data_IF_814598953716
#
_entry.id   IF_814598953716
#
_cell.length_a   1.000
_cell.length_b   1.000
_cell.length_c   1.000
_cell.angle_alpha   90.00
_cell.angle_beta   90.00
_cell.angle_gamma   90.00
#
_symmetry.space_group_name_H-M   'P 1'
#
loop_
_entity.id
_entity.type
_entity.pdbx_description
1 polymer ?
#
# COMPACT_ATOMS: atom_id res chain seq x y z
N UNK A 1 20.35 -16.25 2.62
CA UNK A 1 21.48 -15.50 2.75
C UNK A 1 22.10 -15.57 1.40
N UNK A 2 22.40 -15.01 0.07
CA UNK A 2 22.91 -14.58 -0.83
C UNK A 2 22.70 -13.18 -1.32
N UNK A 3 23.99 -12.67 -2.15
CA UNK A 3 24.44 -11.16 -1.99
C UNK A 3 23.83 -10.57 -3.09
N UNK A 4 24.41 -9.28 -2.91
CA UNK A 4 24.09 -8.37 -3.71
C UNK A 4 25.22 -8.16 -5.21
N UNK A 5 24.99 -8.08 -6.80
CA UNK A 5 26.05 -7.57 -7.35
C UNK A 5 25.43 -6.51 -8.21
N UNK A 6 25.67 -5.65 -8.48
CA UNK A 6 26.04 -4.28 -9.36
C UNK A 6 25.11 -4.08 -10.33
N UNK A 7 23.84 -4.50 -10.40
CA UNK A 7 23.02 -3.84 -11.26
C UNK A 7 21.08 -3.77 -10.68
N UNK A 8 20.48 -2.47 -10.46
CA UNK A 8 19.28 -2.62 -9.91
C UNK A 8 18.36 -3.23 -10.23
N UNK A 9 18.45 -4.18 -11.45
CA UNK A 9 17.28 -4.98 -12.12
C UNK A 9 17.54 -6.36 -11.97
N UNK A 10 18.17 -6.36 -11.66
CA UNK A 10 19.05 -8.29 -11.77
C UNK A 10 18.01 -9.06 -10.42
N UNK A 11 18.70 -8.23 -9.45
CA UNK A 11 17.89 -8.78 -8.20
C UNK A 11 15.94 -8.42 -8.09
N UNK A 12 15.57 -7.68 -8.41
CA UNK A 12 14.43 -7.86 -8.77
C UNK A 12 13.95 -8.86 -9.86
N UNK A 13 14.39 -8.88 -11.16
CA UNK A 13 13.98 -10.15 -11.74
C UNK A 13 14.15 -11.27 -11.22
N UNK A 14 14.86 -11.51 -10.55
CA UNK A 14 15.33 -12.87 -9.67
C UNK A 14 14.39 -13.24 -8.55
N UNK A 15 13.98 -12.22 -7.97
CA UNK A 15 12.68 -11.99 -7.00
C UNK A 15 11.47 -12.31 -7.50
N UNK A 16 11.13 -11.73 -9.01
CA UNK A 16 10.17 -11.54 -9.65
C UNK A 16 10.13 -13.61 -10.28
N UNK A 17 10.77 -13.96 -10.71
CA UNK A 17 11.07 -15.24 -11.11
C UNK A 17 10.99 -16.43 -9.55
N UNK A 18 11.36 -15.74 -8.65
CA UNK A 18 11.40 -17.20 -7.54
C UNK A 18 9.42 -16.84 -6.97
N UNK A 19 9.03 -15.68 -7.06
CA UNK A 19 7.73 -15.41 -6.91
C UNK A 19 6.60 -15.86 -8.11
N UNK A 20 7.25 -15.94 -9.04
CA UNK A 20 6.30 -16.54 -10.44
C UNK A 20 6.34 -18.27 -9.78
N UNK A 21 7.45 -18.92 -9.41
CA UNK A 21 7.38 -20.17 -9.00
C UNK A 21 7.09 -20.33 -8.27
N UNK A 22 6.87 -19.91 -7.25
CA UNK A 22 6.30 -20.14 -5.76
C UNK A 22 4.86 -19.81 -5.96
N UNK A 23 4.14 -19.40 -7.08
CA UNK A 23 2.89 -19.24 -7.21
C UNK A 23 2.33 -20.17 -8.28
N UNK A 24 2.80 -20.33 -9.20
CA UNK A 24 2.51 -21.55 -9.86
C UNK A 24 2.74 -22.93 -8.87
N UNK A 25 3.29 -23.10 -8.20
CA UNK A 25 3.31 -24.27 -6.93
C UNK A 25 2.21 -24.31 -6.34
N UNK A 26 1.99 -23.27 -5.20
CA UNK A 26 1.06 -22.76 -4.56
C UNK A 26 -0.47 -23.13 -5.30
N UNK A 27 -0.64 -22.63 -6.51
CA UNK A 27 -1.82 -22.26 -7.21
C UNK A 27 -2.32 -23.90 -7.64
N UNK A 28 -0.93 -24.74 -8.09
CA UNK A 28 -1.26 -26.22 -8.30
C UNK A 28 -1.48 -26.95 -6.74
N UNK A 29 -1.13 -26.73 -6.17
CA UNK A 29 -1.90 -27.21 -4.30
C UNK A 29 -2.81 -26.68 -3.91
N UNK A 30 -3.42 -25.80 -4.56
CA UNK A 30 -4.63 -25.00 -4.10
C UNK A 30 -6.06 -25.39 -5.27
N UNK A 31 -5.35 -26.07 -6.41
CA UNK A 31 -6.41 -26.63 -7.37
C UNK A 31 -6.80 -27.98 -6.66
N UNK A 32 -5.39 -28.83 -6.44
CA UNK A 32 -5.21 -30.05 -5.84
C UNK A 32 -6.42 -30.86 -4.66
N UNK A 33 -6.29 -29.60 -3.49
CA UNK A 33 -6.44 -29.66 -2.03
C UNK A 33 -7.06 -29.08 -1.64
N UNK A 34 -7.15 -28.09 -2.47
CA UNK A 34 -8.33 -26.48 -1.68
C UNK A 34 -9.92 -27.26 -1.20
N UNK A 35 -10.51 -28.02 -1.44
CA UNK A 35 -12.01 -28.82 -1.23
C UNK A 35 -11.36 -29.51 0.10
N UNK A 36 -10.57 -30.16 0.70
CA UNK A 36 -10.02 -30.40 2.40
C UNK A 36 -10.02 -29.50 2.93
N UNK A 37 -8.78 -28.67 2.19
CA UNK A 37 -7.79 -27.69 3.05
C UNK A 37 -8.90 -26.33 3.66
N UNK A 38 -10.44 -26.28 3.33
CA UNK A 38 -11.43 -25.62 3.27
C UNK A 38 -12.33 -26.28 4.75
N UNK A 39 -12.20 -27.62 4.53
CA UNK A 39 -12.84 -28.35 5.42
C UNK A 39 -11.83 -28.87 6.86
N UNK A 40 -10.66 -27.92 7.21
CA UNK A 40 -10.10 -27.72 8.07
C UNK A 40 -9.74 -26.18 9.23
N UNK A 41 -9.77 -26.75 10.00
CA UNK A 41 -9.43 -25.30 10.56
C UNK A 41 -8.10 -24.58 10.01
N UNK A 42 -8.15 -23.21 10.10
CA UNK A 42 -7.00 -22.54 9.77
C UNK A 42 -6.14 -23.03 10.87
N UNK A 43 -5.05 -22.83 10.28
CA UNK A 43 -3.35 -23.08 11.28
C UNK A 43 -3.30 -21.69 12.26
N UNK A 44 -2.69 -22.17 13.18
CA UNK A 44 -3.00 -21.21 14.19
C UNK A 44 -2.24 -19.62 13.86
N UNK A 45 -1.09 -20.19 13.79
CA UNK A 45 0.11 -19.00 12.61
C UNK A 45 -1.00 -17.70 11.32
N UNK A 46 -1.55 -18.81 10.53
CA UNK A 46 -2.44 -17.73 9.82
C UNK A 46 -3.56 -17.30 10.25
N UNK A 47 -3.90 -17.99 11.25
CA UNK A 47 -4.94 -16.48 12.48
C UNK A 47 -4.42 -15.46 13.02
N UNK A 48 -3.18 -15.93 13.77
CA UNK A 48 -2.59 -14.95 14.65
C UNK A 48 -2.08 -13.87 13.21
N UNK A 49 -1.77 -13.96 11.66
CA UNK A 49 -1.47 -13.14 10.94
C UNK A 49 -2.31 -12.33 10.78
N UNK A 50 -3.72 -12.62 10.54
CA UNK A 50 -4.53 -12.08 9.79
C UNK A 50 -5.40 -11.52 10.75
N UNK A 51 -5.57 -11.83 12.28
CA UNK A 51 -6.91 -11.56 13.19
C UNK A 51 -5.64 -11.05 14.56
N UNK A 52 -4.45 -11.06 14.27
CA UNK A 52 -3.54 -10.73 14.95
C UNK A 52 -2.91 -9.14 15.10
N UNK A 53 -3.18 -8.77 16.23
CA UNK A 53 -2.93 -6.95 16.16
C UNK A 53 -1.27 -6.65 15.58
N UNK A 54 -0.26 -7.87 15.38
CA UNK A 54 0.47 -7.47 14.31
C UNK A 54 0.59 -7.72 13.16
N UNK A 55 -0.29 -7.05 12.28
CA UNK A 55 -0.59 -7.35 10.51
C UNK A 55 0.32 -8.08 9.81
N UNK A 56 1.93 -7.27 10.64
CA UNK A 56 3.73 -7.86 9.37
C UNK A 56 4.33 -8.85 10.25
N UNK A 57 4.19 -9.46 11.43
CA UNK A 57 4.86 -10.52 12.11
C UNK A 57 6.38 -10.29 11.76
N UNK A 58 6.86 -8.86 11.73
CA UNK A 58 8.27 -8.31 10.86
C UNK A 58 9.31 -8.94 12.15
N UNK A 59 8.67 -9.45 13.19
CA UNK A 59 9.86 -9.62 14.49
C UNK A 59 9.67 -11.03 14.39
N UNK A 60 8.86 -12.39 13.58
CA UNK A 60 8.65 -13.55 13.45
C UNK A 60 9.48 -13.81 11.90
N UNK A 61 9.67 -13.03 11.18
CA UNK A 61 10.14 -13.31 9.60
C UNK A 61 12.14 -12.49 9.87
N UNK A 62 12.12 -11.75 10.74
CA UNK A 62 13.45 -11.21 11.23
C UNK A 62 14.41 -11.36 12.40
N UNK A 63 15.25 -12.85 11.97
CA UNK A 63 15.53 -13.14 13.13
C UNK A 63 17.05 -12.27 13.36
N UNK A 64 17.39 -11.59 12.35
CA UNK A 64 18.83 -11.39 12.04
C UNK A 64 18.80 -10.24 12.98
N UNK A 65 17.82 -9.03 14.12
CA UNK A 65 18.08 -8.13 14.79
C UNK A 65 16.77 -8.03 16.17
N UNK A 66 16.89 -7.41 16.54
CA UNK A 66 16.50 -7.40 18.09
C UNK A 66 14.83 -6.93 17.26
N UNK A 67 14.33 -7.69 18.23
CA UNK A 67 12.79 -7.54 17.61
C UNK A 67 12.50 -6.21 18.10
N UNK A 68 11.19 -5.75 17.53
CA UNK A 68 10.73 -4.36 17.35
C UNK A 68 11.56 -3.01 17.16
N UNK A 69 12.80 -3.64 16.49
CA UNK A 69 13.88 -2.25 16.55
C UNK A 69 13.39 -1.18 15.39
N UNK A 70 12.84 -1.99 14.18
CA UNK A 70 12.18 -1.23 13.03
C UNK A 70 11.30 -1.30 12.99
N UNK A 71 10.17 -1.20 13.54
CA UNK A 71 8.90 -1.27 13.37
C UNK A 71 8.67 -0.10 13.17
N UNK A 72 8.01 0.72 11.27
CA UNK A 72 7.52 1.73 11.30
C UNK A 72 6.38 1.56 12.14
N UNK A 73 6.21 3.07 12.78
CA UNK A 73 4.95 4.00 13.15
C UNK A 73 3.69 3.72 12.43
N UNK A 74 2.81 2.57 12.39
CA UNK A 74 1.84 2.46 11.20
C UNK A 74 0.64 4.06 11.87
N UNK A 75 0.21 4.67 11.49
CA UNK A 75 -1.02 4.89 12.02
C UNK A 75 -2.22 4.71 11.31
N UNK A 76 -3.06 3.74 11.58
CA UNK A 76 -4.47 3.61 11.09
C UNK A 76 -5.52 4.57 11.34
N UNK A 77 -6.08 5.19 10.80
CA UNK A 77 -7.35 5.55 11.22
C UNK A 77 -8.49 5.36 10.36
N UNK A 78 -9.83 4.65 10.51
CA UNK A 78 -10.51 4.07 10.13
C UNK A 78 -11.90 5.07 9.49
N UNK A 79 -12.08 5.00 8.42
CA UNK A 79 -13.40 5.70 7.79
C UNK A 79 -14.60 6.05 8.66
N UNK A 80 -15.10 5.10 9.74
CA UNK A 80 -16.18 4.61 10.56
C UNK A 80 -16.13 5.39 12.05
N UNK A 81 -14.44 6.02 12.31
CA UNK A 81 -14.39 6.38 13.15
C UNK A 81 -14.63 8.32 13.01
N UNK A 82 -14.97 8.90 11.53
CA UNK A 82 -14.79 9.62 11.18
C UNK A 82 -16.68 10.42 11.54
N UNK A 83 -16.87 11.48 11.95
CA UNK A 83 -18.31 11.84 12.25
C UNK A 83 -18.71 12.45 10.76
N UNK A 84 -17.89 12.50 9.51
CA UNK A 84 -18.32 13.08 8.74
C UNK A 84 -17.21 12.05 7.70
N UNK A 85 -17.86 11.28 6.98
CA UNK A 85 -16.58 10.40 5.60
C UNK A 85 -16.97 11.16 4.02
N UNK A 86 -16.23 10.68 3.82
CA UNK A 86 -15.73 10.88 2.56
C UNK A 86 -17.56 10.99 1.65
N UNK A 87 -17.86 12.42 0.48
CA UNK A 87 -16.56 12.90 0.19
C UNK A 87 -15.84 14.20 1.31
N UNK A 88 -15.93 14.26 2.45
CA UNK A 88 -16.10 15.26 3.35
C UNK A 88 -13.73 15.18 3.50
N UNK A 89 -13.24 16.10 3.95
CA UNK A 89 -11.69 16.02 4.37
C UNK A 89 -11.10 15.72 5.60
N UNK A 90 -12.39 15.71 6.91
CA UNK A 90 -11.96 15.20 7.90
C UNK A 90 -10.98 13.50 8.12
N UNK A 91 -11.51 12.30 7.38
CA UNK A 91 -11.12 11.46 7.81
C UNK A 91 -9.03 11.47 6.92
N UNK A 92 -9.14 12.08 6.16
CA UNK A 92 -7.66 12.46 6.07
C UNK A 92 -6.86 13.68 6.80
N UNK A 93 -7.91 14.36 7.27
CA UNK A 93 -7.35 15.54 8.42
C UNK A 93 -7.11 15.18 9.56
N UNK A 94 -7.93 13.98 10.22
CA UNK A 94 -7.80 13.11 11.12
C UNK A 94 -6.45 12.13 11.18
N UNK A 95 -6.23 11.60 9.91
CA UNK A 95 -5.06 10.94 9.55
C UNK A 95 -4.04 11.75 9.59
N UNK A 96 -3.84 12.45 9.01
CA UNK A 96 -2.52 13.66 9.41
C UNK A 96 -1.91 13.82 10.68
N UNK A 97 -3.61 14.37 11.45
CA UNK A 97 -2.79 14.09 12.92
C UNK A 97 -2.70 13.15 13.79
N UNK A 98 -3.00 12.38 13.51
CA UNK A 98 -2.72 11.33 14.33
C UNK A 98 -0.95 10.34 13.33
N UNK A 99 -0.93 10.73 12.61
CA UNK A 99 0.46 10.60 12.13
C UNK A 99 2.10 11.61 12.35
N UNK A 100 1.38 13.06 12.51
CA UNK A 100 2.05 14.05 12.83
C UNK A 100 2.52 14.40 11.50
N UNK A 101 1.85 14.29 10.58
CA UNK A 101 2.58 14.36 9.44
C UNK A 101 2.04 16.10 8.83
N UNK A 102 2.68 16.70 8.58
CA UNK A 102 2.28 17.96 7.48
C UNK A 102 1.51 17.27 6.04
N UNK A 103 0.53 18.89 5.85
CA UNK A 103 -0.07 18.10 4.77
C UNK A 103 0.94 18.14 3.17
N UNK A 104 1.73 19.15 3.81
CA UNK A 104 3.02 19.80 2.68
C UNK A 104 4.37 18.61 2.20
N UNK A 105 4.03 17.97 3.00
CA UNK A 105 4.78 16.26 3.05
C UNK A 105 3.93 15.16 2.66
N UNK A 106 2.63 15.26 2.40
CA UNK A 106 2.11 14.18 2.21
C UNK A 106 1.01 13.95 0.86
N UNK A 107 0.88 13.14 0.08
CA UNK A 107 -0.07 12.88 -0.92
C UNK A 107 -0.71 11.98 -0.28
N UNK A 108 -2.12 11.80 -1.35
CA UNK A 108 -3.13 10.36 -0.83
C UNK A 108 -2.91 9.57 -2.33
N UNK A 109 -3.16 8.46 -2.53
CA UNK A 109 -3.64 7.36 -3.52
C UNK A 109 -4.95 6.77 -3.02
N UNK A 110 -6.05 7.00 -3.98
CA UNK A 110 -7.46 7.18 -4.65
C UNK A 110 -8.38 6.58 -5.97
N UNK A 111 -8.95 5.46 -5.59
CA UNK A 111 -9.84 5.00 -6.86
C UNK A 111 -11.28 5.77 -7.02
N UNK A 112 -11.29 5.98 -6.11
CA UNK A 112 -12.74 6.76 -6.29
C UNK A 112 -13.03 8.30 -6.02
N UNK A 113 -14.53 8.67 -6.69
CA UNK A 113 -14.59 10.29 -6.87
C UNK A 113 -15.04 10.84 -5.42
N UNK A 114 -15.54 9.98 -4.58
CA UNK A 114 -15.56 10.75 -3.04
C UNK A 114 -14.37 10.86 -2.48
N UNK A 115 -13.63 9.86 -2.55
CA UNK A 115 -12.11 9.75 -1.78
C UNK A 115 -11.08 10.74 -2.33
N UNK A 116 -11.32 10.76 -3.81
CA UNK A 116 -10.37 12.28 -4.54
C UNK A 116 -11.21 13.82 -4.18
N UNK A 117 -12.07 13.75 -3.89
CA UNK A 117 -12.81 14.90 -3.51
C UNK A 117 -12.58 15.17 -2.59
N UNK A 118 -12.34 13.75 -1.02
CA UNK A 118 -12.36 14.00 -0.15
C UNK A 118 -10.73 14.83 0.33
N UNK A 119 -9.85 13.97 -0.49
CA UNK A 119 -8.30 14.54 -0.62
C UNK A 119 -7.77 15.68 -0.98
N UNK A 120 -8.57 16.64 -1.78
CA UNK A 120 -8.74 17.49 -2.84
C UNK A 120 -9.15 18.68 -1.73
N UNK A 121 -10.33 18.36 -1.04
CA UNK A 121 -10.80 19.11 0.30
C UNK A 121 -9.75 19.25 1.50
N UNK A 122 -9.21 18.30 1.64
CA UNK A 122 -8.17 18.25 2.80
C UNK A 122 -6.41 18.98 2.31
N UNK A 123 -6.98 19.69 0.93
CA UNK A 123 -5.76 20.54 0.82
C UNK A 123 -4.48 19.65 0.19
N UNK A 124 -4.12 18.36 0.17
CA UNK A 124 -3.56 17.38 -0.15
C UNK A 124 -3.16 17.10 -1.71
N UNK A 125 -2.20 17.13 -2.07
CA UNK A 125 -2.09 15.93 -3.41
C UNK A 125 -2.41 14.58 -3.74
N UNK A 126 -3.38 14.68 -5.01
CA UNK A 126 -4.03 13.21 -4.91
C UNK A 126 -3.65 12.73 -6.08
N UNK A 127 -3.75 11.58 -6.23
CA UNK A 127 -3.35 10.47 -7.50
C UNK A 127 -3.94 9.39 -7.26
N UNK A 128 -4.91 9.59 -8.54
CA UNK A 128 -6.18 8.55 -8.63
C UNK A 128 -5.35 7.31 -9.47
N UNK A 129 -6.08 5.88 -8.89
CA UNK A 129 -6.15 5.03 -9.84
C UNK A 129 -6.86 4.51 -10.68
N UNK A 130 -7.05 4.89 -11.90
CA UNK A 130 -8.10 4.02 -12.89
C UNK A 130 -8.20 2.64 -13.23
N UNK A 131 -7.96 1.89 -11.93
CA UNK A 131 -7.81 0.61 -12.07
C UNK A 131 -9.87 -0.04 -12.12
N UNK A 132 -10.33 0.99 -11.39
CA UNK A 132 -11.75 0.40 -11.08
C UNK A 132 -12.68 1.31 -11.65
N UNK A 133 -12.33 2.51 -11.81
CA UNK A 133 -13.29 3.54 -12.15
C UNK A 133 -12.54 3.94 -13.53
N UNK A 134 -13.66 4.12 -14.48
CA UNK A 134 -13.15 5.33 -16.10
C UNK A 134 -12.19 6.86 -15.71
N UNK A 135 -11.69 6.71 -15.96
CA UNK A 135 -10.74 8.31 -16.00
C UNK A 135 -11.56 9.63 -15.84
N UNK A 136 -12.52 9.65 -16.64
CA UNK A 136 -13.38 10.90 -17.15
C UNK A 136 -13.70 10.90 -15.98
N UNK A 137 -14.24 9.62 -15.25
CA UNK A 137 -15.35 10.35 -13.88
C UNK A 137 -14.37 10.50 -12.55
N UNK A 138 -12.95 9.72 -12.61
CA UNK A 138 -12.17 10.31 -11.67
C UNK A 138 -11.60 11.80 -11.56
N UNK A 139 -10.89 12.28 -12.98
CA UNK A 139 -10.56 13.75 -13.41
C UNK A 139 -12.28 14.54 -12.85
N UNK A 140 -12.98 14.31 -13.04
CA UNK A 140 -13.78 15.23 -12.51
C UNK A 140 -14.16 15.99 -10.84
N UNK A 141 -13.48 14.84 -10.04
CA UNK A 141 -12.83 15.08 -8.63
C UNK A 141 -11.69 16.20 -8.63
N UNK A 142 -11.37 16.05 -9.54
CA UNK A 142 -9.98 17.04 -9.88
C UNK A 142 -8.46 16.65 -8.99
N UNK A 143 -8.04 15.17 -9.22
CA UNK A 143 -7.00 14.80 -8.72
C UNK A 143 -5.79 15.48 -9.39
N UNK A 144 -4.93 15.37 -8.72
CA UNK A 144 -3.26 15.94 -9.37
C UNK A 144 -2.95 15.21 -10.86
N UNK A 145 -2.40 13.85 -11.32
CA UNK A 145 -3.03 13.02 -12.45
C UNK A 145 -3.55 11.56 -11.88
N UNK A 146 -3.80 11.14 -12.67
CA UNK A 146 -4.43 9.56 -12.94
C UNK A 146 -2.91 8.72 -13.30
N UNK A 147 -2.91 7.49 -12.41
CA UNK A 147 -2.53 6.41 -12.91
C UNK A 147 -2.60 5.16 -13.00
N UNK A 148 -2.16 4.14 -13.75
CA UNK A 148 -2.96 2.71 -14.41
C UNK A 148 -2.39 1.81 -13.28
N UNK A 149 -1.42 1.93 -12.27
CA UNK A 149 -0.94 1.07 -11.39
C UNK A 149 0.52 1.64 -10.76
N UNK A 150 1.42 1.05 -10.59
CA UNK A 150 2.01 1.63 -9.23
C UNK A 150 3.04 1.45 -10.52
N UNK A 151 3.14 1.13 -10.99
CA UNK A 151 4.50 0.87 -12.21
C UNK A 151 4.32 2.55 -13.38
N UNK A 152 3.23 2.98 -13.38
CA UNK A 152 3.01 4.25 -14.36
C UNK A 152 4.35 4.99 -14.25
N UNK A 153 4.94 5.00 -14.93
CA UNK A 153 5.97 6.25 -15.04
C UNK A 153 6.11 7.60 -15.07
N UNK A 154 4.82 8.27 -14.64
CA UNK A 154 4.15 9.36 -13.92
C UNK A 154 4.23 9.97 -12.82
N UNK A 155 4.16 8.58 -11.68
CA UNK A 155 4.20 8.23 -10.75
C UNK A 155 5.57 8.86 -10.09
N UNK A 156 6.82 7.72 -10.93
CA UNK A 156 8.23 7.73 -10.75
C UNK A 156 8.37 9.38 -10.91
N UNK A 157 8.56 9.82 -12.39
CA UNK A 157 8.47 11.20 -12.54
C UNK A 157 8.63 12.04 -11.54
N UNK A 158 6.94 12.26 -10.77
CA UNK A 158 6.60 12.92 -10.10
C UNK A 158 7.53 13.03 -8.87
N UNK A 159 7.62 11.92 -7.85
CA UNK A 159 8.75 11.14 -6.96
C UNK A 159 9.78 11.77 -7.14
N UNK A 160 10.62 11.68 -8.02
CA UNK A 160 11.98 12.44 -8.90
C UNK A 160 11.95 13.90 -8.37
N UNK A 161 10.88 14.36 -8.77
CA UNK A 161 11.18 15.85 -9.07
C UNK A 161 10.51 16.59 -7.24
N UNK A 162 9.90 15.50 -6.63
CA UNK A 162 9.78 16.29 -5.34
C UNK A 162 10.74 16.03 -4.20
N UNK A 163 11.91 14.92 -4.80
CA UNK A 163 12.67 14.97 -4.10
C UNK A 163 14.22 15.86 -4.21
N UNK A 164 14.68 16.16 -5.87
CA UNK A 164 15.17 17.15 -6.38
C UNK A 164 14.33 18.54 -5.77
N UNK A 165 13.30 18.93 -5.68
CA UNK A 165 12.91 20.05 -4.72
C UNK A 165 13.01 20.14 -3.20
N UNK A 166 12.88 18.92 -2.18
CA UNK A 166 13.41 19.02 -1.25
C UNK A 166 14.72 19.13 -0.90
N UNK A 167 15.54 19.32 -1.93
CA UNK A 167 17.47 19.42 -1.63
C UNK A 167 18.20 20.94 -1.36
N UNK A 168 16.84 21.76 -1.21
CA UNK A 168 17.25 23.51 -0.89
C UNK A 168 16.66 24.00 0.43
#
# INVERSE_FOLDING_TARGET
>A
MFAFAKSSKLPYHFSECVENHAFETYDKFIKEQGEELKKMSAPEVAVNYYMGDDLYLFDEFQTSRVPNTRRPKIGITYGDECEHPKPHPEPYLKGLEALKASKDHTFVFEDSVSGIKAGVAAGMPVIGLSTRNPEHLLMGAKPTFLIKDYDDPKLWAALEELDKSGSH
#
